data_IF_797333505582
#
_entry.id   IF_797333505582
#
_cell.length_a   1.000
_cell.length_b   1.000
_cell.length_c   1.000
_cell.angle_alpha   90.00
_cell.angle_beta   90.00
_cell.angle_gamma   90.00
#
_symmetry.space_group_name_H-M   'P 1'
#
loop_
_entity.id
_entity.type
_entity.pdbx_description
1 polymer ?
#
# COMPACT_ATOMS: atom_id res chain seq x y z
N UNK A 1 -8.45 18.79 17.83
CA UNK A 1 -7.18 18.97 17.83
C UNK A 1 -6.45 18.11 16.50
N UNK A 2 -5.77 18.80 15.56
CA UNK A 2 -5.99 18.55 14.25
C UNK A 2 -4.29 17.72 14.80
N UNK A 3 -4.55 16.08 14.56
CA UNK A 3 -3.86 15.04 14.46
C UNK A 3 -3.18 15.26 12.88
N UNK A 4 -2.01 15.50 12.63
CA UNK A 4 -1.15 15.70 11.61
C UNK A 4 -1.63 13.93 10.80
N UNK A 5 -0.96 13.68 9.95
CA UNK A 5 -1.22 12.38 8.99
C UNK A 5 -1.21 11.29 10.14
N UNK A 6 -1.46 10.02 10.49
CA UNK A 6 -1.26 9.57 11.43
C UNK A 6 -0.91 8.34 10.52
N UNK A 7 -0.19 7.29 10.96
CA UNK A 7 0.07 6.09 10.15
C UNK A 7 -1.04 5.04 9.99
N UNK A 8 -2.13 5.17 10.43
CA UNK A 8 -3.21 4.31 10.01
C UNK A 8 -4.14 4.93 9.00
N UNK A 9 -4.39 5.81 9.31
CA UNK A 9 -4.66 7.09 8.11
C UNK A 9 -4.02 6.79 6.92
N UNK A 10 -3.04 7.34 6.98
CA UNK A 10 -2.15 6.99 6.09
C UNK A 10 -2.17 5.79 4.68
N UNK A 11 -2.03 4.66 5.59
CA UNK A 11 -1.88 3.22 5.48
C UNK A 11 -3.56 3.38 4.57
N UNK A 12 -4.63 3.35 5.27
CA UNK A 12 -5.59 3.52 4.76
C UNK A 12 -6.77 4.14 3.61
N UNK A 13 -6.00 5.35 3.39
CA UNK A 13 -6.43 5.50 2.42
C UNK A 13 -5.49 5.44 1.18
N UNK A 14 -4.32 5.38 1.00
CA UNK A 14 -3.36 4.21 0.23
C UNK A 14 -4.16 3.05 -0.29
N UNK A 15 -4.39 1.91 1.43
CA UNK A 15 -5.20 0.67 0.60
C UNK A 15 -6.42 0.92 -0.52
N UNK A 16 -7.31 1.87 0.31
CA UNK A 16 -8.60 2.33 -0.54
C UNK A 16 -7.99 2.65 -2.05
N UNK A 17 -7.37 3.28 -2.43
CA UNK A 17 -7.24 3.94 -3.86
C UNK A 17 -6.58 3.09 -4.35
N UNK A 18 -5.57 1.77 -3.81
CA UNK A 18 -5.29 0.38 -4.43
C UNK A 18 -6.19 -0.39 -4.61
N UNK A 19 -7.23 -0.42 -3.86
CA UNK A 19 -8.00 -1.62 -3.48
C UNK A 19 -7.78 -2.88 -2.70
N UNK A 20 -6.01 -2.67 -2.01
CA UNK A 20 -5.38 -3.67 -1.40
C UNK A 20 -5.90 -4.02 0.07
N UNK A 21 -6.19 -5.27 -0.05
CA UNK A 21 -6.57 -5.88 1.15
C UNK A 21 -5.89 -5.75 2.12
N UNK A 22 -6.14 -6.24 3.31
CA UNK A 22 -5.45 -6.21 4.75
C UNK A 22 -4.67 -7.28 4.45
N UNK A 23 -4.84 -8.49 4.47
CA UNK A 23 -4.21 -9.69 4.48
C UNK A 23 -3.19 -9.60 3.18
N UNK A 24 -3.41 -9.06 1.97
CA UNK A 24 -2.57 -8.67 0.53
C UNK A 24 -1.62 -7.78 1.31
N UNK A 25 -2.01 -6.74 1.88
CA UNK A 25 -0.96 -5.54 1.94
C UNK A 25 0.31 -6.25 3.10
N UNK A 26 -0.11 -7.21 3.89
CA UNK A 26 0.57 -8.05 5.25
C UNK A 26 1.37 -8.82 4.24
N UNK A 27 0.78 -9.92 3.34
CA UNK A 27 2.06 -10.63 2.79
C UNK A 27 2.72 -9.82 1.98
N UNK A 28 2.48 -8.95 1.41
CA UNK A 28 3.38 -8.29 0.54
C UNK A 28 4.75 -7.22 1.34
N UNK A 29 4.35 -6.82 2.43
CA UNK A 29 5.36 -6.35 3.48
C UNK A 29 5.79 -7.25 4.04
N UNK A 30 5.35 -8.34 3.96
CA UNK A 30 6.11 -9.87 5.27
C UNK A 30 5.56 -9.17 6.86
N UNK A 31 4.75 -8.59 6.85
CA UNK A 31 4.07 -8.66 7.72
C UNK A 31 2.47 -9.85 8.76
N UNK A 32 2.72 -9.74 9.96
CA UNK A 32 1.56 -10.67 10.91
C UNK A 32 0.76 -10.25 10.56
N UNK A 33 -0.73 -10.29 9.75
CA UNK A 33 -2.03 -10.04 9.57
C UNK A 33 -2.46 -9.55 11.23
N UNK A 34 -2.62 -10.16 11.70
CA UNK A 34 -2.80 -9.67 13.09
C UNK A 34 -2.58 -8.28 13.79
N UNK A 35 -1.24 -8.32 13.68
CA UNK A 35 -0.77 -7.37 13.72
C UNK A 35 -0.55 -5.89 13.37
N UNK A 36 -1.21 -6.18 11.84
CA UNK A 36 -1.23 -4.96 10.66
C UNK A 36 -2.46 -4.24 10.96
N UNK A 37 -3.30 -5.95 11.53
CA UNK A 37 -4.64 -4.95 12.04
C UNK A 37 -4.89 -4.75 13.13
N UNK A 38 -3.91 -4.86 14.40
CA UNK A 38 -4.01 -4.00 15.62
C UNK A 38 -3.45 -2.25 15.46
N UNK A 39 -2.25 -2.57 14.55
CA UNK A 39 -1.75 -0.76 14.02
C UNK A 39 -2.88 -0.36 13.56
N UNK A 40 -3.68 -0.79 12.41
CA UNK A 40 -4.27 0.43 11.93
C UNK A 40 -5.73 0.49 12.54
N UNK A 41 -5.67 -0.51 13.39
CA UNK A 41 -7.35 -0.15 14.26
C UNK A 41 -6.70 0.99 15.55
N UNK A 42 -5.44 1.56 15.46
CA UNK A 42 -4.83 2.13 16.44
C UNK A 42 -4.52 1.99 17.61
N UNK A 43 -4.57 0.53 17.66
CA UNK A 43 -4.51 -0.61 19.22
C UNK A 43 -3.27 -0.82 19.35
N UNK A 44 -2.24 -0.66 18.62
CA UNK A 44 -0.62 -0.72 18.71
C UNK A 44 -0.05 -0.10 17.66
N UNK A 45 1.34 0.65 18.77
CA UNK A 45 2.06 1.81 17.81
C UNK A 45 2.63 1.39 16.07
N UNK A 46 2.91 1.81 15.37
CA UNK A 46 3.36 1.46 14.25
C UNK A 46 4.63 1.07 14.20
N UNK A 47 4.97 -0.09 12.94
CA UNK A 47 6.50 -1.17 13.60
C UNK A 47 7.38 0.11 13.81
N UNK A 48 8.50 -0.40 14.54
CA UNK A 48 9.05 0.71 14.93
C UNK A 48 10.37 0.64 14.28
N UNK A 49 10.67 -0.64 13.29
CA UNK A 49 11.80 -1.28 12.34
C UNK A 49 11.30 -0.09 11.18
N UNK A 50 12.82 0.52 10.43
CA UNK A 50 12.42 1.36 9.49
C UNK A 50 12.55 0.40 8.10
N UNK A 51 13.06 -0.49 8.13
CA UNK A 51 13.27 -1.50 7.21
C UNK A 51 11.36 -2.52 7.20
N UNK A 52 10.69 -2.39 7.67
CA UNK A 52 9.46 -2.61 7.54
C UNK A 52 8.62 -2.05 7.30
N UNK A 53 8.73 -0.21 7.79
CA UNK A 53 8.08 0.69 7.23
C UNK A 53 8.20 1.03 5.58
N UNK A 54 9.52 0.43 5.43
CA UNK A 54 9.79 0.90 4.04
C UNK A 54 9.41 -0.31 3.20
N UNK A 55 9.40 -1.51 3.47
CA UNK A 55 8.01 -2.26 2.93
C UNK A 55 7.09 -2.18 2.65
N UNK A 56 6.59 -1.79 3.78
CA UNK A 56 5.28 -1.51 3.62
C UNK A 56 4.53 -0.07 3.05
N UNK A 57 5.33 0.66 3.00
CA UNK A 57 6.12 1.86 1.77
C UNK A 57 5.53 1.58 0.37
N UNK A 58 6.80 0.42 0.43
CA UNK A 58 6.63 -0.04 -1.49
C UNK A 58 5.38 -0.74 -1.79
N UNK A 59 4.56 -1.56 -0.90
CA UNK A 59 3.64 -2.21 -0.76
C UNK A 59 2.45 -1.30 -1.59
N UNK A 60 2.87 -0.25 -0.77
CA UNK A 60 1.32 0.80 -0.30
C UNK A 60 1.48 1.70 -1.79
N UNK A 61 2.56 1.98 -2.02
CA UNK A 61 3.13 2.96 -3.55
C UNK A 61 3.20 4.19 -3.20
N UNK A 62 3.70 4.24 -1.78
CA UNK A 62 3.77 5.92 -1.26
C UNK A 62 5.49 6.06 -1.01
N UNK A 63 5.35 7.17 -0.46
CA UNK A 63 6.70 8.20 -0.22
C UNK A 63 7.42 7.52 0.98
N UNK A 64 8.48 6.87 0.95
CA UNK A 64 9.19 5.88 2.43
C UNK A 64 9.31 6.87 3.09
N UNK A 65 10.06 8.19 3.27
CA UNK A 65 9.81 9.38 3.96
C UNK A 65 8.67 9.79 5.00
N UNK A 66 7.65 9.92 3.76
CA UNK A 66 5.97 10.22 4.46
C UNK A 66 5.52 9.45 5.12
N UNK A 67 5.68 8.07 4.85
CA UNK A 67 5.18 6.73 5.62
C UNK A 67 6.02 6.56 6.72
N UNK A 68 7.34 6.67 6.78
CA UNK A 68 7.93 6.87 8.14
C UNK A 68 7.79 8.06 8.96
N UNK A 69 7.72 9.05 8.66
CA UNK A 69 7.81 10.15 9.61
C UNK A 69 5.70 10.28 10.06
N UNK A 70 5.06 9.62 9.02
CA UNK A 70 3.42 9.50 9.86
C UNK A 70 3.33 8.25 10.77
N UNK A 71 4.66 7.51 10.75
CA UNK A 71 4.72 6.40 12.32
C UNK A 71 5.30 7.16 13.38
N UNK A 72 6.09 8.74 13.28
CA UNK A 72 6.20 9.20 14.78
C UNK A 72 8.12 8.92 14.32
N UNK A 73 8.50 8.68 13.28
CA UNK A 73 9.77 8.23 13.15
C UNK A 73 11.27 8.86 12.17
N UNK A 74 12.01 9.10 12.41
CA UNK A 74 12.69 10.44 11.93
C UNK A 74 13.72 9.30 10.65
N UNK A 75 13.70 8.92 9.58
CA UNK A 75 14.25 8.59 8.90
C UNK A 75 15.66 8.36 8.54
N UNK A 76 16.72 7.28 8.66
CA UNK A 76 18.00 6.84 8.28
C UNK A 76 18.47 8.03 7.31
N UNK A 77 17.59 8.42 6.27
CA UNK A 77 18.43 9.31 5.72
C UNK A 77 18.13 10.38 5.66
N UNK A 78 18.28 11.11 6.77
CA UNK A 78 17.94 12.30 7.39
C UNK A 78 19.67 12.58 7.98
N UNK A 79 20.15 11.61 7.90
CA UNK A 79 21.91 11.36 9.01
C UNK A 79 22.27 12.67 9.03
N UNK A 80 22.09 13.92 8.01
CA UNK A 80 22.51 15.46 8.13
C UNK A 80 21.95 16.10 9.28
N UNK A 81 20.76 15.91 9.87
CA UNK A 81 20.29 16.66 11.10
C UNK A 81 21.20 16.43 12.30
N UNK A 82 21.85 14.89 12.29
CA UNK A 82 22.77 14.73 13.60
C UNK A 82 24.04 15.47 13.89
N UNK A 83 24.46 15.92 12.27
CA UNK A 83 25.81 16.43 11.80
C UNK A 83 25.50 17.79 12.25
N UNK A 84 24.44 18.22 11.74
CA UNK A 84 24.27 19.90 11.47
C UNK A 84 23.31 20.68 12.52
N UNK A 85 23.78 21.20 13.51
CA UNK A 85 22.94 21.91 14.60
C UNK A 85 21.78 23.05 13.82
N UNK A 86 22.82 23.60 12.72
CA UNK A 86 21.55 24.67 11.82
C UNK A 86 20.51 23.81 11.02
N UNK A 87 20.99 22.59 10.47
CA UNK A 87 19.55 21.91 10.25
C UNK A 87 18.37 21.62 10.94
N UNK A 88 18.94 21.36 12.36
CA UNK A 88 18.19 20.87 13.49
C UNK A 88 17.38 21.90 13.63
N UNK A 89 17.66 23.38 14.25
CA UNK A 89 17.07 24.39 14.00
C UNK A 89 16.66 24.65 13.05
N UNK A 90 16.70 24.66 11.54
CA UNK A 90 15.87 25.10 10.59
C UNK A 90 14.68 24.28 10.75
N UNK A 91 14.42 22.56 10.60
CA UNK A 91 13.24 22.01 11.22
C UNK A 91 12.50 22.31 12.30
N UNK A 92 12.97 22.44 13.02
CA UNK A 92 12.54 23.12 14.35
C UNK A 92 11.51 24.28 14.19
N UNK A 93 12.31 25.02 13.65
CA UNK A 93 11.09 26.44 12.90
C UNK A 93 10.62 26.10 11.97
N UNK A 94 10.44 25.43 10.93
CA UNK A 94 9.56 25.18 9.85
C UNK A 94 8.42 24.62 10.57
N UNK A 95 8.79 22.85 11.18
CA UNK A 95 8.03 22.33 11.92
C UNK A 95 7.10 22.89 13.42
N UNK A 96 7.77 23.52 14.34
CA UNK A 96 7.19 24.08 15.20
C UNK A 96 6.27 25.41 15.21
N UNK A 97 5.63 26.03 14.07
CA UNK A 97 5.13 26.73 13.81
C UNK A 97 3.97 26.61 13.47
N UNK A 98 3.73 24.67 13.75
CA UNK A 98 2.11 24.54 13.09
C UNK A 98 2.13 25.00 11.49
N UNK A 99 2.83 23.88 10.98
CA UNK A 99 2.44 23.37 9.45
C UNK A 99 1.21 23.02 9.34
N UNK A 100 -0.12 24.21 8.82
CA UNK A 100 -0.93 23.41 8.62
C UNK A 100 -0.74 22.74 7.64
N UNK A 101 -1.74 21.27 7.79
CA UNK A 101 -1.40 19.98 7.00
C UNK A 101 -1.18 20.62 5.30
N UNK A 102 -0.36 20.10 5.23
CA UNK A 102 -0.26 20.59 3.35
C UNK A 102 -1.57 19.52 2.82
N UNK A 103 -2.29 20.28 2.47
CA UNK A 103 -2.92 19.17 1.30
C UNK A 103 -2.19 18.85 0.33
N UNK A 104 -2.26 16.84 0.62
CA UNK A 104 -1.70 16.11 -0.30
C UNK A 104 -2.80 15.87 -1.38
N UNK A 105 -2.68 16.71 -2.41
CA UNK A 105 -3.33 16.13 -3.56
C UNK A 105 -2.66 15.76 -3.76
N UNK A 106 -3.57 13.98 -4.49
CA UNK A 106 -2.85 12.58 -4.58
C UNK A 106 -2.63 13.06 -6.03
N UNK A 107 -0.80 12.24 -5.97
CA UNK A 107 -0.35 12.28 -6.78
C UNK A 107 -1.10 11.88 -8.45
N UNK A 108 -0.75 12.37 -9.41
CA UNK A 108 -1.89 12.01 -10.45
C UNK A 108 -1.80 10.62 -10.95
N UNK A 109 -2.62 9.65 -10.62
CA UNK A 109 -2.98 8.45 -10.52
C UNK A 109 -1.99 7.79 -12.01
N UNK A 110 -1.43 7.51 -11.93
CA UNK A 110 -0.72 6.73 -13.07
C UNK A 110 -2.58 5.72 -14.30
N UNK A 111 -1.93 5.94 -15.09
CA UNK A 111 -3.38 5.02 -15.91
C UNK A 111 -3.12 3.86 -15.64
N UNK A 112 -4.63 3.01 -14.70
CA UNK A 112 -4.97 1.91 -14.57
C UNK A 112 -4.73 0.98 -16.15
N UNK A 113 -3.43 0.02 -16.03
CA UNK A 113 -3.80 -0.86 -16.88
C UNK A 113 -4.78 -1.73 -17.10
N UNK A 114 -5.64 -2.02 -18.18
CA UNK A 114 -6.38 -2.51 -18.59
C UNK A 114 -6.35 -3.72 -18.45
N UNK A 115 -7.19 -4.96 -17.70
CA UNK A 115 -7.20 -6.09 -17.11
C UNK A 115 -7.00 -6.74 -18.39
N UNK A 116 -6.43 -8.47 -18.56
CA UNK A 116 -6.12 -8.80 -19.67
C UNK A 116 -7.64 -9.61 -20.19
N UNK A 117 -8.09 -9.78 -21.23
CA UNK A 117 -9.46 -10.36 -21.00
C UNK A 117 -9.44 -11.59 -20.98
N UNK A 118 -9.87 -12.61 -19.92
CA UNK A 118 -10.33 -13.77 -20.37
C UNK A 118 -10.34 -14.88 -21.00
N UNK A 119 -8.81 -15.91 -21.38
CA UNK A 119 -9.27 -16.76 -22.70
C UNK A 119 -10.21 -17.73 -22.83
N UNK A 120 -10.55 -18.11 -23.64
CA UNK A 120 -11.94 -18.76 -24.31
C UNK A 120 -11.78 -19.34 -24.30
N UNK A 121 -12.90 -20.81 -23.24
CA UNK A 121 -12.51 -22.23 -22.52
C UNK A 121 -12.82 -22.77 -24.17
N UNK A 122 -12.39 -24.15 -24.00
CA UNK A 122 -12.63 -25.03 -25.20
C UNK A 122 -13.94 -25.14 -25.07
N UNK A 123 -14.43 -25.35 -26.52
CA UNK A 123 -15.60 -26.11 -27.02
C UNK A 123 -15.85 -27.47 -26.74
N UNK A 124 -17.27 -28.35 -26.62
CA UNK A 124 -17.07 -29.63 -26.11
C UNK A 124 -17.46 -30.39 -27.39
N UNK A 125 -16.97 -31.48 -27.40
CA UNK A 125 -17.47 -32.47 -28.86
C UNK A 125 -18.44 -32.36 -29.52
N UNK A 126 -18.71 -31.97 -30.70
CA UNK A 126 -19.65 -32.50 -31.12
C UNK A 126 -20.02 -34.35 -31.39
N UNK A 127 -20.81 -34.36 -30.68
CA UNK A 127 -22.22 -35.63 -30.61
C UNK A 127 -22.01 -35.80 -32.53
N UNK A 128 -21.75 -36.65 -33.37
CA UNK A 128 -22.19 -36.94 -34.79
C UNK A 128 -23.21 -38.67 -34.42
N UNK A 129 -24.45 -38.18 -34.02
CA UNK A 129 -25.24 -39.15 -34.71
C UNK A 129 -25.83 -39.34 -35.88
N UNK A 130 -25.36 -40.69 -36.59
CA UNK A 130 -26.03 -40.74 -37.45
C UNK A 130 -25.07 -42.00 -38.62
N UNK A 131 -25.99 -43.28 -38.92
CA UNK A 131 -27.61 -43.42 -38.44
C UNK A 131 -27.80 -44.84 -39.09
N UNK A 132 -28.91 -45.38 -38.73
CA UNK A 132 -29.40 -46.96 -38.85
C UNK A 132 -29.14 -46.77 -40.42
N UNK A 133 -29.17 -48.04 -40.93
CA UNK A 133 -29.57 -48.92 -42.07
C UNK A 133 -28.75 -49.68 -42.58
N UNK A 134 -29.28 -50.76 -43.12
CA UNK A 134 -28.33 -52.12 -43.86
C UNK A 134 -28.38 -53.26 -42.78
N UNK A 135 -29.46 -53.78 -42.07
CA UNK A 135 -29.97 -55.40 -43.32
C UNK A 135 -28.82 -56.31 -43.11
N UNK A 136 -29.36 -57.48 -42.63
CA UNK A 136 -28.87 -58.70 -42.98
C UNK A 136 -28.75 -58.99 -43.98
N UNK A 137 -28.52 -59.33 -44.73
CA UNK A 137 -28.08 -60.75 -46.00
C UNK A 137 -26.96 -61.23 -46.71
#
# INVERSE_FOLDING_TARGET
MSQGPSFPRVAAEAMARRGLGLRELARRAGVDPSLLSKILAGKRPPPAGEETLARLADALDVERVALIVSAGRIPSTWSALWRDPALVRAVDRLAGGGVAAPDVAPSPAAPRARAPRPARAPSPPVSTSRGLAEELL
#
